data_IF_674045616783
#
_entry.id   IF_674045616783
#
_cell.length_a   1.000
_cell.length_b   1.000
_cell.length_c   1.000
_cell.angle_alpha   90.00
_cell.angle_beta   90.00
_cell.angle_gamma   90.00
#
_symmetry.space_group_name_H-M   'P 1'
#
loop_
_entity.id
_entity.type
_entity.pdbx_description
1 polymer ?
#
# COMPACT_ATOMS: atom_id res chain seq x y z
N UNK A 1 -15.46 2.79 5.26
CA UNK A 1 -15.50 2.06 6.15
C UNK A 1 -14.27 1.61 6.84
N UNK A 2 -13.79 1.26 8.07
CA UNK A 2 -12.75 0.83 8.66
C UNK A 2 -11.78 0.10 7.96
N UNK A 3 -12.90 -1.44 8.11
CA UNK A 3 -12.51 -2.67 6.87
C UNK A 3 -12.18 -1.80 5.79
N UNK A 4 -12.73 -1.19 4.94
CA UNK A 4 -12.75 -1.33 3.31
C UNK A 4 -11.24 0.19 3.46
N UNK A 5 -10.75 0.76 4.42
CA UNK A 5 -9.37 1.39 4.81
C UNK A 5 -8.46 0.26 4.99
N UNK A 6 -8.24 -0.59 5.85
CA UNK A 6 -7.39 -2.20 5.59
C UNK A 6 -7.08 -2.52 4.21
N UNK A 7 -8.12 -2.56 3.34
CA UNK A 7 -8.09 -3.38 2.29
C UNK A 7 -7.26 -2.86 1.15
N UNK A 8 -8.00 -0.93 1.16
CA UNK A 8 -7.53 -0.27 0.61
C UNK A 8 -5.80 0.05 0.29
N UNK A 9 -5.33 0.05 1.96
CA UNK A 9 -3.82 0.03 1.79
C UNK A 9 -3.00 -1.07 1.49
N UNK A 10 -3.99 -2.38 1.67
CA UNK A 10 -2.99 -3.25 1.04
C UNK A 10 -3.10 -3.60 -0.72
N UNK A 11 -4.30 -3.14 -0.74
CA UNK A 11 -4.07 -2.79 -2.45
C UNK A 11 -3.02 -1.97 -3.12
N UNK A 12 -3.44 -0.54 -3.03
CA UNK A 12 -2.55 0.35 -3.00
C UNK A 12 -1.05 0.31 -2.94
N UNK A 13 -0.51 -0.29 -1.80
CA UNK A 13 0.73 -0.46 -1.17
C UNK A 13 1.38 -1.89 -2.32
N UNK A 14 0.46 -2.82 -3.00
CA UNK A 14 0.79 -3.93 -3.83
C UNK A 14 0.96 -3.67 -5.19
N UNK A 15 -0.04 -2.25 -5.50
CA UNK A 15 0.12 -1.88 -7.00
C UNK A 15 1.33 -0.57 -7.60
N UNK A 16 1.63 -0.02 -6.33
CA UNK A 16 2.33 1.33 -6.24
C UNK A 16 4.01 0.73 -6.39
N UNK A 17 4.16 -0.42 -5.21
CA UNK A 17 5.44 -1.52 -5.07
C UNK A 17 5.67 -2.19 -6.51
N UNK A 18 4.83 -3.01 -7.03
CA UNK A 18 4.71 -3.52 -8.30
C UNK A 18 4.74 -2.63 -9.29
N UNK A 19 4.39 -1.50 -9.69
CA UNK A 19 5.02 -0.48 -10.30
C UNK A 19 6.20 0.13 -10.60
N UNK A 20 7.05 0.21 -9.21
CA UNK A 20 8.44 0.87 -8.68
C UNK A 20 8.82 -0.06 -9.06
N UNK A 21 9.16 -1.82 -8.75
CA UNK A 21 9.23 -3.09 -8.80
C UNK A 21 9.74 -3.36 -10.01
N UNK A 22 8.95 -2.82 -11.67
CA UNK A 22 8.41 -3.28 -12.14
C UNK A 22 8.19 -5.12 -12.47
N UNK A 23 7.29 -5.42 -11.09
CA UNK A 23 6.76 -6.78 -10.95
C UNK A 23 5.17 -6.62 -11.18
N UNK A 24 4.53 -7.41 -10.65
CA UNK A 24 3.40 -7.71 -11.19
C UNK A 24 2.66 -7.79 -9.90
N UNK A 25 1.22 -7.06 -9.39
CA UNK A 25 0.56 -7.14 -8.51
C UNK A 25 -0.03 -8.70 -7.96
N UNK A 26 0.01 -9.25 -6.43
CA UNK A 26 -0.46 -10.43 -6.45
C UNK A 26 -2.36 -10.13 -7.06
N UNK A 27 -2.62 -11.77 -7.32
CA UNK A 27 -3.80 -12.11 -8.27
C UNK A 27 -4.87 -12.16 -7.15
N UNK A 28 -4.75 -12.00 -5.89
CA UNK A 28 -5.53 -12.35 -4.89
C UNK A 28 -5.85 -10.82 -4.79
N UNK A 29 -5.20 -9.91 -4.69
CA UNK A 29 -5.27 -8.45 -4.56
C UNK A 29 -6.17 -7.54 -5.16
N UNK A 30 -7.32 -7.31 -4.32
CA UNK A 30 -8.31 -6.45 -5.28
C UNK A 30 -8.24 -5.14 -5.62
N UNK A 31 -8.65 -4.72 -6.49
CA UNK A 31 -7.85 -3.26 -7.17
C UNK A 31 -8.06 -2.29 -6.29
N UNK A 32 -7.12 -1.80 -6.78
CA UNK A 32 -6.07 -0.20 -6.01
C UNK A 32 -7.04 0.80 -6.47
N UNK A 33 -8.01 0.86 -7.41
CA UNK A 33 -9.30 1.53 -8.47
C UNK A 33 -10.49 1.08 -7.97
N UNK A 34 -11.00 2.21 -7.85
CA UNK A 34 -13.02 1.74 -7.67
C UNK A 34 -13.27 1.22 -6.27
N UNK A 35 -14.46 0.75 -6.19
CA UNK A 35 -15.02 1.01 -5.19
C UNK A 35 -13.98 -0.28 -4.04
N UNK A 36 -14.05 -0.29 -2.56
CA UNK A 36 -13.14 -0.98 -2.21
C UNK A 36 -13.84 -1.62 -1.06
N UNK A 37 -13.78 -3.41 -1.27
CA UNK A 37 -14.84 -4.08 -1.02
C UNK A 37 -14.98 -4.22 0.76
N UNK A 38 -15.79 -4.28 1.18
CA UNK A 38 -15.62 -4.50 3.13
C UNK A 38 -15.62 -6.27 3.40
N UNK A 39 -13.89 -6.42 3.17
CA UNK A 39 -14.08 -7.80 4.33
C UNK A 39 -14.01 -7.95 5.23
N UNK A 40 -14.01 -9.36 5.37
CA UNK A 40 -14.00 -10.16 7.03
C UNK A 40 -12.87 -9.18 7.55
N UNK A 41 -12.23 -9.04 8.73
CA UNK A 41 -10.65 -9.00 9.12
C UNK A 41 -10.31 -9.95 9.25
N UNK A 42 -10.10 -11.11 9.10
CA UNK A 42 -8.90 -12.20 8.98
C UNK A 42 -8.66 -11.87 7.26
N UNK A 43 -9.71 -11.95 6.27
CA UNK A 43 -8.95 -11.31 5.07
C UNK A 43 -8.28 -9.66 4.72
N UNK A 44 -8.78 -9.30 5.90
CA UNK A 44 -8.17 -8.31 5.67
C UNK A 44 -6.97 -8.20 6.35
N UNK A 45 -6.58 -8.93 7.22
CA UNK A 45 -4.65 -8.99 7.64
C UNK A 45 -4.46 -9.83 6.88
N UNK A 46 -4.89 -10.69 6.23
CA UNK A 46 -4.42 -11.73 5.24
C UNK A 46 -3.49 -10.40 3.84
N UNK A 47 -4.48 -9.87 3.47
CA UNK A 47 -3.99 -8.95 2.16
C UNK A 47 -3.24 -8.07 2.80
N UNK A 48 -3.27 -7.56 3.93
CA UNK A 48 -2.18 -6.35 4.17
C UNK A 48 -0.83 -7.41 4.50
N UNK A 49 -0.92 -8.39 5.14
CA UNK A 49 0.23 -9.08 5.44
C UNK A 49 1.12 -9.81 4.07
N UNK A 50 0.07 -9.97 3.03
CA UNK A 50 0.64 -10.30 1.78
C UNK A 50 1.28 -8.74 1.06
N UNK A 51 0.64 -7.65 0.94
CA UNK A 51 0.88 -6.65 0.35
C UNK A 51 2.50 -6.06 1.30
N UNK A 52 2.40 -6.24 2.22
CA UNK A 52 3.46 -5.97 2.45
C UNK A 52 5.04 -6.87 2.42
N UNK A 53 4.86 -8.25 2.94
CA UNK A 53 5.54 -9.00 2.72
C UNK A 53 6.01 -9.48 1.04
N UNK A 54 5.16 -9.43 0.61
CA UNK A 54 5.40 -9.50 -1.52
C UNK A 54 6.66 -7.70 -1.66
N UNK A 55 6.32 -6.50 -1.34
CA UNK A 55 6.78 -5.79 -1.85
C UNK A 55 7.91 -5.62 -0.92
N UNK A 56 8.40 -5.77 0.73
CA UNK A 56 9.70 -6.10 0.64
C UNK A 56 10.90 -7.16 -0.06
N UNK A 57 10.17 -8.30 0.08
CA UNK A 57 10.77 -9.28 -1.27
C UNK A 57 11.07 -8.74 -2.53
N UNK A 58 10.08 -7.58 -3.17
CA UNK A 58 10.55 -7.29 -4.71
C UNK A 58 11.39 -6.09 -4.76
N UNK A 59 11.64 -5.32 -3.31
CA UNK A 59 12.47 -4.01 -2.63
C UNK A 59 13.80 -4.67 -2.76
N UNK A 60 14.05 -5.81 -1.95
CA UNK A 60 15.65 -6.69 -2.02
C UNK A 60 15.79 -7.28 -3.23
N UNK A 61 15.22 -7.68 -4.14
CA UNK A 61 15.61 -7.81 -5.11
C UNK A 61 15.68 -7.19 -6.23
N UNK A 62 15.60 -5.76 -5.99
CA UNK A 62 14.94 -4.55 -6.96
C UNK A 62 16.66 -4.20 -7.74
N UNK A 63 16.87 -4.35 -9.11
CA UNK A 63 18.21 -3.73 -9.02
C UNK A 63 18.86 -2.18 -9.06
N UNK A 64 19.51 -1.74 -8.68
CA UNK A 64 19.94 -0.50 -8.21
C UNK A 64 19.78 0.40 -9.32
N UNK A 65 19.84 0.08 -10.60
CA UNK A 65 19.17 0.77 -11.66
C UNK A 65 17.99 1.11 -12.09
N UNK A 66 16.79 0.32 -11.56
CA UNK A 66 15.45 0.62 -11.38
C UNK A 66 15.46 1.68 -10.46
N UNK A 67 15.82 2.19 -9.98
CA UNK A 67 15.55 3.45 -8.93
C UNK A 67 15.19 4.69 -9.89
N UNK A 68 15.95 4.92 -10.57
CA UNK A 68 16.00 6.08 -11.43
C UNK A 68 14.79 5.92 -12.60
N UNK A 69 14.15 4.52 -12.58
CA UNK A 69 13.52 4.52 -14.39
C UNK A 69 12.63 5.21 -13.93
N UNK A 70 11.46 5.80 -15.28
CA UNK A 70 10.17 6.16 -15.08
C UNK A 70 9.05 4.98 -15.14
N UNK A 71 8.38 4.69 -14.35
CA UNK A 71 7.59 3.31 -14.09
C UNK A 71 6.22 3.49 -14.71
N UNK A 72 5.97 4.71 -14.65
CA UNK A 72 4.32 5.50 -14.83
C UNK A 72 4.01 7.07 -15.47
N UNK A 73 3.13 7.46 -16.04
CA UNK A 73 2.93 8.88 -15.81
C UNK A 73 1.92 8.87 -14.79
N UNK A 74 2.18 10.53 -13.94
CA UNK A 74 0.94 10.79 -13.79
C UNK A 74 0.54 12.34 -14.15
N UNK A 75 -0.79 12.50 -14.51
CA UNK A 75 -1.15 13.63 -15.53
C UNK A 75 0.25 13.74 -16.55
N UNK A 76 0.20 13.02 -17.00
CA UNK A 76 1.39 13.19 -18.39
C UNK A 76 2.81 13.28 -18.30
N UNK A 77 3.23 13.36 -16.71
CA UNK A 77 4.77 13.73 -15.61
C UNK A 77 4.91 11.95 -15.68
N UNK A 78 6.57 11.89 -15.99
CA UNK A 78 7.04 10.91 -15.44
C UNK A 78 7.29 10.76 -13.89
N UNK A 79 6.85 9.65 -13.40
CA UNK A 79 6.80 9.12 -12.12
C UNK A 79 8.16 7.80 -11.69
N UNK A 80 8.94 8.48 -11.29
CA UNK A 80 10.26 7.62 -10.85
C UNK A 80 10.03 6.56 -9.96
N UNK A 81 10.44 5.45 -10.11
CA UNK A 81 10.51 4.18 -9.14
C UNK A 81 10.90 4.63 -7.64
N UNK A 82 12.11 5.51 -7.90
CA UNK A 82 11.67 6.05 -6.26
C UNK A 82 10.73 6.79 -5.43
N UNK A 83 10.09 7.26 -6.57
CA UNK A 83 9.04 8.94 -6.29
C UNK A 83 7.67 7.69 -6.33
N UNK A 84 7.59 6.60 -7.02
CA UNK A 84 6.37 5.78 -6.29
C UNK A 84 6.26 4.84 -5.01
N UNK A 85 7.66 4.39 -4.81
CA UNK A 85 7.98 3.91 -3.32
C UNK A 85 7.62 5.25 -2.34
N UNK A 86 8.26 6.58 -2.45
CA UNK A 86 7.81 7.51 -1.76
C UNK A 86 6.64 7.94 -1.62
N UNK A 87 5.73 8.01 -2.80
CA UNK A 87 4.15 7.82 -2.63
C UNK A 87 3.81 6.28 -1.72
N UNK A 88 4.18 5.55 -2.38
CA UNK A 88 3.82 4.31 -1.04
C UNK A 88 3.76 4.37 0.46
N UNK A 89 5.13 4.87 0.95
CA UNK A 89 5.50 5.03 2.24
C UNK A 89 4.41 6.36 2.73
N UNK A 90 4.15 7.10 2.18
CA UNK A 90 3.42 8.96 2.88
C UNK A 90 1.93 8.05 2.65
N UNK A 91 1.50 7.62 1.50
CA UNK A 91 -0.02 7.17 1.59
C UNK A 91 -0.27 6.20 2.64
N UNK A 92 0.48 5.22 2.83
CA UNK A 92 0.33 4.22 4.25
C UNK A 92 0.55 4.66 5.45
N UNK A 93 1.39 5.88 5.49
CA UNK A 93 1.02 5.98 6.63
C UNK A 93 -0.02 7.54 6.58
N UNK A 94 -0.22 8.26 5.46
CA UNK A 94 -1.23 9.05 5.53
C UNK A 94 -2.66 8.18 6.30
N UNK A 95 -2.98 6.63 5.87
CA UNK A 95 -4.30 5.96 5.96
C UNK A 95 -4.28 5.19 7.20
N UNK A 96 -2.78 5.11 7.44
CA UNK A 96 -2.55 4.65 9.18
C UNK A 96 -3.31 5.82 9.83
N UNK A 97 -3.25 7.05 9.55
CA UNK A 97 -3.38 8.16 10.61
C UNK A 97 -4.82 8.62 10.72
N UNK A 98 -5.65 7.92 9.73
CA UNK A 98 -6.91 7.67 9.41
C UNK A 98 -7.47 6.80 10.32
N UNK A 99 -6.93 5.51 10.73
CA UNK A 99 -7.30 4.17 10.82
C UNK A 99 -7.61 4.64 12.57
N UNK A 100 -6.28 5.29 12.98
CA UNK A 100 -5.85 5.65 14.60
C UNK A 100 -7.43 6.29 14.81
N UNK A 101 -7.56 7.58 13.69
CA UNK A 101 -8.86 8.54 14.30
C UNK A 101 -10.38 7.41 14.54
N UNK A 102 -10.16 6.52 13.65
CA UNK A 102 -11.35 5.43 13.62
C UNK A 102 -11.39 4.63 15.00
N UNK A 103 -10.35 4.52 15.34
CA UNK A 103 -10.28 3.63 16.51
C UNK A 103 -10.86 4.76 17.53
N UNK A 104 -10.01 5.63 17.94
CA UNK A 104 -10.81 6.78 19.06
C UNK A 104 -12.05 7.02 19.11
N UNK A 105 -12.64 7.10 17.81
CA UNK A 105 -14.34 7.30 17.50
C UNK A 105 -15.09 6.41 18.26
N UNK A 106 -14.13 4.99 18.64
CA UNK A 106 -14.56 3.83 19.13
C UNK A 106 -14.04 3.39 20.33
N UNK A 107 -13.73 4.80 20.91
CA UNK A 107 -12.87 4.19 22.41
C UNK A 107 -11.90 3.48 22.51
N UNK A 108 -11.34 3.39 21.81
CA UNK A 108 -10.07 2.08 20.91
C UNK A 108 -8.74 2.86 21.32
N UNK A 109 -7.89 2.35 22.27
CA UNK A 109 -6.87 3.01 22.38
C UNK A 109 -5.76 2.48 20.93
N UNK A 110 -5.41 3.26 20.15
CA UNK A 110 -4.48 3.13 19.18
C UNK A 110 -3.01 2.05 19.55
N UNK A 111 -2.34 1.48 19.20
CA UNK A 111 -0.74 1.13 18.98
C UNK A 111 0.04 1.84 19.28
N UNK A 112 1.28 1.67 20.70
CA UNK A 112 1.79 2.89 20.56
C UNK A 112 2.55 3.31 19.15
N UNK A 113 2.80 4.51 18.68
CA UNK A 113 3.58 4.63 17.68
C UNK A 113 5.37 4.58 17.61
N UNK A 114 5.60 3.81 16.75
CA UNK A 114 6.88 2.93 16.43
C UNK A 114 7.30 3.58 14.91
N UNK A 115 9.01 4.01 15.39
CA UNK A 115 9.82 4.26 14.17
C UNK A 115 10.64 3.36 13.88
#
# INVERSE_FOLDING_TARGET
SFGQLMVHIAAQNSDSCASATGTKVPPSMPSSSGEVPALDKQTAIKLLTLSFDTCAKELDAMPPEQWNKEVYKFRGQPVLASEALWYTFTHTAHHRGQAEVYLRMKNIKPPAWRF
#
